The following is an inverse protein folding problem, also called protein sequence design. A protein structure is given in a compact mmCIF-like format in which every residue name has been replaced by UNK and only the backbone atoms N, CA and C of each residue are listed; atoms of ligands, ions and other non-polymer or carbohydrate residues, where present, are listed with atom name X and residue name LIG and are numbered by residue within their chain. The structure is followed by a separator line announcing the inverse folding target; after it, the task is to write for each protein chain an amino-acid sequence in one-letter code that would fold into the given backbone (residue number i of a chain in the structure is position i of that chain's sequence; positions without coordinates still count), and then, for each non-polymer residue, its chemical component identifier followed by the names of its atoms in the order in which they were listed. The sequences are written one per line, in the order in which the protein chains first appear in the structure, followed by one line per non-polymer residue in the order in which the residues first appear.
data_IF_194736316964
#
_entry.id   IF_194736316964
#
_cell.length_a   1.000
_cell.length_b   1.000
_cell.length_c   1.000
_cell.angle_alpha   90.00
_cell.angle_beta   90.00
_cell.angle_gamma   90.00
#
_symmetry.space_group_name_H-M   'P 1'
#
loop_
_entity.id
_entity.type
_entity.pdbx_description
1 polymer ?
#
# COMPACT_ATOMS: atom_id res chain seq x y z
N UNK A 1 2.10 -7.14 -20.26
CA UNK A 1 3.05 -6.19 -19.89
C UNK A 1 2.99 -6.01 -18.83
N UNK A 2 4.31 -6.19 -17.74
CA UNK A 2 4.06 -6.30 -16.09
C UNK A 2 5.71 -5.95 -15.91
N UNK A 3 6.58 -4.88 -16.40
CA UNK A 3 8.28 -5.34 -16.28
C UNK A 3 8.60 -4.47 -16.03
N UNK A 4 8.52 -3.22 -16.06
CA UNK A 4 8.97 -1.68 -16.30
C UNK A 4 9.00 -0.98 -14.60
N UNK A 5 8.50 -1.83 -13.60
CA UNK A 5 8.91 -0.86 -12.35
C UNK A 5 9.18 -1.74 -11.34
N UNK A 6 10.19 -2.80 -12.27
CA UNK A 6 11.11 -3.05 -11.25
C UNK A 6 12.69 -3.10 -11.60
N UNK A 7 12.80 -2.85 -12.73
CA UNK A 7 14.00 -2.00 -13.44
C UNK A 7 14.11 -0.82 -12.95
N UNK A 8 15.49 -0.31 -12.85
CA UNK A 8 15.59 1.17 -13.27
C UNK A 8 14.89 1.98 -14.10
N UNK A 9 14.68 3.24 -14.22
CA UNK A 9 13.97 3.71 -14.90
C UNK A 9 14.78 5.47 -15.12
N UNK A 10 14.99 5.45 -16.23
CA UNK A 10 15.57 6.88 -17.28
C UNK A 10 14.78 7.38 -17.77
N UNK A 11 14.12 8.41 -17.51
CA UNK A 11 13.61 9.59 -18.22
C UNK A 11 14.64 10.73 -18.64
N UNK A 12 15.77 11.03 -18.10
CA UNK A 12 16.42 12.35 -18.29
C UNK A 12 15.72 13.75 -17.64
N UNK A 13 14.36 13.70 -16.94
CA UNK A 13 13.62 14.91 -16.65
C UNK A 13 12.89 14.50 -15.16
N UNK A 14 12.85 15.50 -14.63
CA UNK A 14 12.27 15.58 -13.26
C UNK A 14 10.62 16.08 -13.85
N UNK A 15 9.77 15.52 -12.69
CA UNK A 15 8.57 16.32 -12.82
C UNK A 15 7.82 16.92 -11.58
N UNK A 16 7.00 17.76 -11.55
CA UNK A 16 6.21 18.07 -10.89
C UNK A 16 5.98 17.59 -9.47
N UNK A 17 5.13 16.59 -10.26
CA UNK A 17 4.29 15.74 -9.60
C UNK A 17 4.53 14.39 -10.24
N UNK A 18 5.03 13.02 -8.92
CA UNK A 18 4.99 11.65 -9.54
C UNK A 18 3.97 11.05 -9.18
N UNK A 19 3.03 10.50 -9.71
CA UNK A 19 2.03 9.40 -8.91
C UNK A 19 2.17 7.94 -9.20
N UNK A 20 1.72 6.79 -7.96
CA UNK A 20 1.91 5.96 -8.29
C UNK A 20 0.64 5.42 -7.26
N UNK A 21 -0.11 4.83 -7.66
CA UNK A 21 -1.51 4.68 -7.05
C UNK A 21 -1.94 2.79 -6.97
N UNK A 22 -1.99 2.29 -6.08
CA UNK A 22 -2.29 0.75 -5.60
C UNK A 22 -1.09 -0.05 -6.76
N UNK A 23 0.30 0.37 -6.88
CA UNK A 23 0.92 -0.29 -7.43
C UNK A 23 1.87 -1.28 -6.93
N UNK A 24 2.60 -0.52 -5.72
CA UNK A 24 3.67 -1.57 -5.13
C UNK A 24 3.60 -2.55 -4.57
N UNK A 25 2.54 -3.04 -3.75
CA UNK A 25 1.78 -4.15 -3.61
C UNK A 25 1.71 -5.34 -4.67
N UNK A 26 2.03 -5.12 -5.87
CA UNK A 26 1.83 -6.19 -7.07
C UNK A 26 3.49 -6.02 -7.62
N UNK A 27 3.87 -5.43 -6.75
CA UNK A 27 5.55 -5.95 -6.90
C UNK A 27 6.14 -7.06 -6.02
N UNK A 28 7.20 -7.35 -6.22
CA UNK A 28 7.79 -9.02 -5.52
C UNK A 28 8.32 -7.35 -4.72
N UNK A 29 8.71 -8.00 -3.27
CA UNK A 29 9.05 -7.35 -2.22
C UNK A 29 10.76 -6.82 -2.30
N UNK A 30 11.85 -7.62 -3.21
CA UNK A 30 12.89 -7.85 -3.62
C UNK A 30 13.02 -6.37 -4.45
N UNK A 31 11.97 -5.94 -5.39
CA UNK A 31 11.74 -4.92 -6.08
C UNK A 31 12.11 -3.42 -5.29
N UNK A 32 11.35 -3.48 -4.09
CA UNK A 32 10.74 -2.41 -3.19
C UNK A 32 11.99 -0.85 -3.73
N UNK A 33 12.98 -1.47 -3.19
CA UNK A 33 14.09 -0.45 -3.21
C UNK A 33 14.50 0.68 -4.65
N UNK A 34 14.25 -0.57 -5.67
CA UNK A 34 14.74 -0.07 -7.29
C UNK A 34 12.86 0.54 -7.80
N UNK A 35 12.15 0.45 -6.89
CA UNK A 35 10.42 1.00 -7.09
C UNK A 35 10.72 2.47 -6.93
N UNK A 36 10.96 2.50 -5.16
CA UNK A 36 11.37 3.69 -4.84
C UNK A 36 12.13 4.54 -5.55
N UNK A 37 13.49 4.03 -5.76
CA UNK A 37 14.61 4.58 -6.56
C UNK A 37 14.10 5.40 -7.76
N UNK A 38 13.25 4.63 -8.64
CA UNK A 38 12.41 4.95 -9.67
C UNK A 38 11.46 6.09 -9.49
N UNK A 39 10.71 6.38 -8.26
CA UNK A 39 9.83 7.28 -8.30
C UNK A 39 10.60 8.37 -7.59
N UNK A 40 11.69 8.51 -6.74
CA UNK A 40 12.28 10.05 -5.97
C UNK A 40 13.32 10.41 -7.15
N UNK A 41 13.65 9.60 -7.84
CA UNK A 41 14.29 9.96 -9.11
C UNK A 41 13.65 11.06 -10.00
N UNK A 42 12.57 10.83 -10.03
CA UNK A 42 11.41 11.44 -11.06
C UNK A 42 10.98 12.78 -10.66
N UNK A 43 10.87 13.36 -9.59
CA UNK A 43 10.59 14.64 -8.56
C UNK A 43 10.26 14.38 -7.26
N UNK A 44 10.44 15.61 -7.14
CA UNK A 44 10.27 15.95 -5.33
C UNK A 44 8.62 16.00 -4.65
N UNK A 45 8.08 15.72 -5.30
CA UNK A 45 6.60 15.33 -4.72
C UNK A 45 6.45 14.49 -5.42
N UNK A 46 5.39 13.32 -4.75
CA UNK A 46 4.89 12.26 -5.45
C UNK A 46 3.47 12.28 -4.43
N UNK A 47 2.19 11.66 -5.41
CA UNK A 47 1.51 10.93 -4.66
C UNK A 47 1.76 9.37 -4.45
N UNK A 48 1.39 8.77 -3.70
CA UNK A 48 1.58 7.33 -3.09
C UNK A 48 0.31 6.56 -2.68
N UNK A 49 0.21 5.37 -3.26
CA UNK A 49 -0.49 4.46 -2.49
C UNK A 49 0.09 3.11 -2.74
N UNK A 50 0.02 2.15 -1.56
CA UNK A 50 0.04 0.92 -1.86
C UNK A 50 -0.99 0.10 -0.79
N UNK A 51 -1.50 -1.30 -0.63
CA UNK A 51 -2.16 -2.03 -0.39
C UNK A 51 -1.83 -2.37 1.07
N UNK A 52 -2.13 -2.78 2.23
CA UNK A 52 -2.04 -2.71 3.35
C UNK A 52 -2.20 -4.57 3.78
N UNK A 53 -1.13 -5.19 4.43
CA UNK A 53 -1.96 -6.93 5.00
C UNK A 53 -3.10 -6.73 5.26
N UNK A 54 -3.82 -7.41 3.99
CA UNK A 54 -4.98 -8.17 4.46
C UNK A 54 -5.78 -7.57 3.76
N UNK A 55 -5.88 -6.28 2.71
CA UNK A 55 -6.62 -5.48 2.36
C UNK A 55 -6.69 -6.88 0.77
N UNK A 56 -5.88 -7.23 0.27
CA UNK A 56 -6.58 -8.49 -0.42
C UNK A 56 -6.61 -7.57 -2.02
N UNK A 57 -6.64 -8.45 -2.68
CA UNK A 57 -6.49 -8.10 -4.20
C UNK A 57 -6.47 -8.85 -5.84
N UNK A 58 -5.95 -8.50 -6.61
CA UNK A 58 -5.34 -9.82 -7.30
C UNK A 58 -4.15 -9.62 -7.99
N UNK A 59 -3.15 -10.69 -7.45
CA UNK A 59 -1.95 -11.01 -7.04
C UNK A 59 -1.21 -9.64 -6.50
N UNK A 60 -1.40 -9.11 -5.08
CA UNK A 60 -1.02 -8.62 -4.13
C UNK A 60 -0.03 -9.65 -4.04
N UNK A 61 1.54 -9.58 -3.90
CA UNK A 61 2.80 -10.23 -3.34
C UNK A 61 3.49 -9.52 -2.00
N UNK A 62 3.53 -8.10 -2.11
CA UNK A 62 4.04 -7.29 -1.12
C UNK A 62 3.53 -6.06 -0.60
N UNK A 63 1.92 -7.13 0.60
CA UNK A 63 1.07 -5.73 0.81
C UNK A 63 1.79 -5.54 1.94
N UNK A 64 2.30 -3.96 1.98
CA UNK A 64 3.15 -3.46 3.89
C UNK A 64 2.61 -2.08 4.07
N UNK A 65 2.75 -2.58 5.42
CA UNK A 65 1.88 -1.74 5.81
C UNK A 65 2.09 0.19 5.64
N UNK A 66 2.02 1.33 5.55
CA UNK A 66 2.39 2.59 5.35
C UNK A 66 3.35 3.16 6.06
N UNK A 67 4.34 2.57 6.88
CA UNK A 67 5.25 2.58 8.01
C UNK A 67 6.42 1.78 7.20
N UNK A 68 6.67 1.06 6.41
CA UNK A 68 7.51 -0.18 5.70
C UNK A 68 8.52 1.05 4.82
N UNK A 69 6.95 1.78 3.49
CA UNK A 69 7.01 2.70 2.48
C UNK A 69 7.77 3.75 3.07
N UNK A 70 7.31 4.40 4.19
CA UNK A 70 7.86 5.48 4.71
C UNK A 70 9.42 5.66 5.16
N UNK A 71 9.54 4.38 5.59
CA UNK A 71 11.31 3.81 6.00
C UNK A 71 11.74 3.75 4.66
N UNK A 72 11.95 3.33 3.53
CA UNK A 72 12.35 2.98 2.65
C UNK A 72 12.50 4.86 1.82
N UNK A 73 11.07 5.48 1.67
CA UNK A 73 11.24 6.78 1.35
C UNK A 73 12.13 7.50 2.46
N UNK A 74 12.27 7.81 3.51
CA UNK A 74 13.35 8.19 4.13
C UNK A 74 14.87 8.31 3.83
N UNK A 75 14.60 7.16 3.53
CA UNK A 75 16.01 6.66 3.19
C UNK A 75 16.92 7.78 2.17
N UNK A 76 15.79 8.16 1.04
CA UNK A 76 15.78 9.32 0.04
C UNK A 76 16.07 10.74 0.50
N UNK A 77 15.41 10.43 1.72
CA UNK A 77 15.35 12.12 2.14
C UNK A 77 13.67 12.96 2.38
N UNK A 78 12.55 11.66 1.79
CA UNK A 78 11.08 12.03 1.32
C UNK A 78 10.60 11.61 2.98
N UNK A 79 9.72 12.14 3.23
CA UNK A 79 8.47 12.32 4.22
C UNK A 79 6.88 12.36 3.89
N UNK A 80 6.44 11.55 5.17
CA UNK A 80 5.15 11.25 4.70
C UNK A 80 4.27 12.78 4.75
N UNK A 81 3.11 13.04 3.80
CA UNK A 81 2.25 14.03 4.73
C UNK A 81 0.90 13.76 4.36
N UNK A 82 0.27 13.54 5.48
CA UNK A 82 -1.38 13.03 5.25
C UNK A 82 -1.88 14.41 4.79
N UNK A 83 -2.04 14.74 4.02
CA UNK A 83 -3.04 15.77 2.96
C UNK A 83 -4.20 15.18 2.65
N UNK A 84 -4.55 14.15 2.18
CA UNK A 84 -5.30 13.25 1.54
C UNK A 84 -6.45 13.05 2.26
N UNK A 85 -5.86 11.63 2.96
CA UNK A 85 -6.98 10.86 3.83
C UNK A 85 -7.86 11.71 4.50
N UNK A 86 -7.13 12.28 5.37
CA UNK A 86 -8.42 13.57 6.82
C UNK A 86 -9.47 14.03 5.42
N UNK A 87 -9.37 14.58 4.15
CA UNK A 87 -10.45 15.04 3.32
C UNK A 87 -11.12 14.33 2.61
N UNK A 88 -10.90 13.34 2.60
CA UNK A 88 -11.66 11.64 1.79
C UNK A 88 -12.35 10.55 2.39
N UNK A 89 -11.71 10.47 4.02
CA UNK A 89 -12.36 9.55 5.05
C UNK A 89 -13.35 8.76 4.73
N UNK A 90 -14.09 10.30 5.07
CA UNK A 90 -15.89 9.67 4.94
C UNK A 90 -16.72 9.90 3.43
N UNK A 91 -15.94 9.99 2.04
CA UNK A 91 -16.45 10.25 0.64
C UNK A 91 -16.53 8.54 0.36
N UNK A 92 -17.88 8.54 0.48
CA UNK A 92 -18.81 7.13 -0.27
C UNK A 92 -18.41 7.04 -1.20
N UNK A 93 -18.23 7.95 -2.41
CA UNK A 93 -18.05 8.24 -3.91
C UNK A 93 -16.40 7.44 -4.08
N UNK A 94 -15.49 7.99 -3.04
CA UNK A 94 -14.19 7.01 -3.77
C UNK A 94 -13.91 5.22 -2.56
N UNK A 95 -13.18 4.71 -3.50
CA UNK A 95 -13.25 3.77 -2.83
C UNK A 95 -12.22 3.69 -1.44
N UNK A 96 -12.43 3.06 -0.31
CA UNK A 96 -11.70 2.85 0.87
C UNK A 96 -10.36 2.81 0.76
N UNK A 97 -9.51 1.93 -0.16
CA UNK A 97 -8.29 1.99 -0.04
C UNK A 97 -7.35 3.11 -0.59
N UNK A 98 -8.12 4.00 -1.75
CA UNK A 98 -7.24 5.40 -2.16
C UNK A 98 -7.80 6.23 -0.63
N UNK A 99 -8.80 6.14 0.69
CA UNK A 99 -9.12 6.53 1.62
C UNK A 99 -8.68 6.44 1.90
N UNK A 100 -7.68 5.18 2.93
CA UNK A 100 -6.99 5.13 3.41
C UNK A 100 -5.27 4.56 3.18
N UNK A 101 -5.37 4.41 1.75
CA UNK A 101 -3.28 4.06 1.79
C UNK A 101 -2.96 5.69 0.79
N UNK A 102 -3.78 6.46 0.75
CA UNK A 102 -3.51 7.75 -0.33
C UNK A 102 -2.60 9.05 0.57
N UNK A 103 -0.91 8.86 -0.20
CA UNK A 103 0.18 10.22 1.12
C UNK A 103 0.34 10.98 0.03
N UNK A 104 0.70 12.28 0.36
CA UNK A 104 1.89 12.88 -0.31
C UNK A 104 3.02 12.61 0.45
N UNK A 105 3.77 12.03 -0.97
CA UNK A 105 5.51 11.89 -0.33
C UNK A 105 6.60 12.84 -0.84
N UNK A 106 7.15 13.65 0.45
CA UNK A 106 7.82 14.65 -0.55
C UNK A 106 8.89 15.06 0.55
N UNK A 107 10.17 15.31 -0.36
CA UNK A 107 11.44 16.21 0.19
C UNK A 107 11.33 17.30 0.64
N UNK A 108 12.99 18.10 0.91
CA UNK A 108 12.69 19.60 1.47
C UNK A 108 13.12 20.13 0.31
N UNK A 109 13.07 20.00 -0.80
CA UNK A 109 13.12 21.08 -2.29
C UNK A 109 11.71 21.02 -2.57
N UNK A 110 10.60 20.32 -2.00
CA UNK A 110 8.93 20.38 -2.79
C UNK A 110 8.39 21.92 -1.82
N UNK A 111 7.64 22.83 -2.33
CA UNK A 111 6.79 23.50 -1.97
C UNK A 111 5.83 22.49 -0.87
N UNK A 112 5.54 21.61 -0.79
CA UNK A 112 4.73 20.65 0.33
C UNK A 112 5.56 20.58 1.88
N UNK A 113 6.62 20.09 1.78
CA UNK A 113 8.02 20.16 3.28
C UNK A 113 7.82 21.37 3.33
N UNK A 114 8.33 22.43 2.50
CA UNK A 114 8.55 23.77 3.24
C UNK A 114 6.77 24.71 3.97
N UNK A 115 5.93 24.55 3.35
CA UNK A 115 4.40 24.43 3.95
C UNK A 115 3.64 24.21 4.88
N UNK A 116 4.33 22.16 5.43
CA UNK A 116 3.36 21.03 6.47
C UNK A 116 4.52 20.79 6.74
N UNK A 117 3.90 20.00 7.64
CA UNK A 117 4.65 19.44 8.85
C UNK A 117 4.28 17.95 8.58
N UNK A 118 5.57 17.02 8.17
CA UNK A 118 5.20 15.54 8.48
C UNK A 118 4.35 14.92 9.11
N UNK A 119 3.67 13.96 8.41
CA UNK A 119 2.92 12.94 9.76
C UNK A 119 3.96 11.83 10.39
N UNK A 120 3.31 11.48 11.79
CA UNK A 120 3.79 10.55 12.23
C UNK A 120 2.82 9.41 12.49
N UNK A 121 1.57 10.01 11.88
CA UNK A 121 0.09 8.81 12.30
C UNK A 121 0.23 8.32 10.68
N UNK A 122 0.73 7.36 10.32
CA UNK A 122 0.71 6.38 8.99
C UNK A 122 0.09 5.00 8.62
N UNK A 123 0.21 4.84 9.96
CA UNK A 123 -0.53 3.05 10.16
C UNK A 123 -2.31 3.01 10.48
N UNK A 124 -3.02 3.76 9.74
CA UNK A 124 -4.46 3.44 9.86
C UNK A 124 -5.25 2.92 8.90
N UNK A 125 -6.02 1.94 9.59
CA UNK A 125 -7.05 1.03 9.19
C UNK A 125 -8.14 1.27 9.28
N UNK A 126 -8.88 1.51 7.81
CA UNK A 126 -10.03 2.08 7.82
C UNK A 126 -11.35 1.04 7.94
N UNK A 127 -12.52 2.01 9.02
CA UNK A 127 -13.90 0.98 9.34
C UNK A 127 -13.91 -0.20 7.94
N UNK A 128 -14.20 0.13 7.10
CA UNK A 128 -14.67 -0.71 5.88
C UNK A 128 -13.75 -1.61 5.41
N UNK A 129 -12.60 -1.96 5.47
CA UNK A 129 -11.87 -2.98 5.46
C UNK A 129 -11.50 -3.83 6.97
N UNK A 130 -11.54 -3.29 8.01
CA UNK A 130 -11.70 -4.05 9.26
C UNK A 130 -13.06 -4.85 9.30
N UNK A 131 -13.94 -4.23 9.56
CA UNK A 131 -15.29 -5.04 9.06
C UNK A 131 -15.62 -5.58 8.06
N UNK A 132 -15.05 -5.48 7.17
CA UNK A 132 -14.43 -7.03 6.12
C UNK A 132 -13.54 -8.06 6.50
N UNK A 133 -12.71 -7.78 7.58
CA UNK A 133 -12.23 -8.68 7.59
C UNK A 133 -12.72 -9.43 9.15
N UNK A 134 -13.03 -8.70 9.90
CA UNK A 134 -13.81 -8.77 11.14
C UNK A 134 -15.08 -9.92 10.53
N UNK A 135 -15.87 -9.64 9.81
CA UNK A 135 -17.16 -11.16 9.12
C UNK A 135 -16.56 -11.51 8.65
N UNK A 136 -15.20 -11.74 7.91
CA UNK A 136 -14.92 -13.12 7.35
C UNK A 136 -13.95 -13.97 8.49
N UNK A 137 -14.02 -13.37 9.78
CA UNK A 137 -13.45 -14.23 10.23
C UNK A 137 -14.44 -14.78 11.36
N UNK A 138 -15.49 -14.39 11.61
CA UNK A 138 -16.89 -14.57 12.21
C UNK A 138 -17.85 -15.92 11.44
N UNK A 139 -17.75 -15.39 9.63
CA UNK A 139 -18.22 -16.61 9.45
C UNK A 139 -17.52 -17.69 9.35
N UNK A 140 -16.18 -17.86 9.53
CA UNK A 140 -15.18 -19.07 9.82
C UNK A 140 -15.87 -19.44 11.16
N UNK A 141 -15.42 -18.75 11.86
CA UNK A 141 -15.69 -19.62 13.57
C UNK A 141 -16.90 -19.53 13.68
N UNK A 142 -17.85 -19.38 12.99
CA UNK A 142 -19.22 -19.62 13.47
C UNK A 142 -19.23 -21.44 12.70
N UNK A 143 -18.43 -21.82 11.69
CA UNK A 143 -19.06 -22.34 10.61
C UNK A 143 -19.53 -22.31 9.52
N UNK A 144 -20.02 -20.96 9.40
CA UNK A 144 -21.06 -20.55 8.63
C UNK A 144 -20.48 -20.30 7.02
N UNK A 145 -19.50 -20.72 7.07
CA UNK A 145 -18.29 -20.47 5.88
C UNK A 145 -18.32 -21.45 4.71
N UNK A 146 -19.86 -22.48 4.52
CA UNK A 146 -19.87 -23.71 4.01
C UNK A 146 -19.08 -24.65 3.92
N UNK A 147 -19.37 -26.08 3.33
CA UNK A 147 -18.88 -27.06 3.09
C UNK A 147 -17.59 -27.02 2.24
N UNK A 148 -17.69 -26.51 1.01
CA UNK A 148 -16.62 -26.11 0.36
C UNK A 148 -15.02 -25.51 0.58
N UNK A 149 -15.44 -24.41 1.75
CA UNK A 149 -15.31 -23.71 2.41
C UNK A 149 -14.00 -24.46 3.47
N UNK A 150 -15.03 -25.53 4.46
CA UNK A 150 -14.24 -25.84 4.90
C UNK A 150 -13.35 -26.79 4.62
N UNK A 151 -13.44 -27.84 3.43
CA UNK A 151 -12.65 -28.67 3.17
C UNK A 151 -11.35 -27.78 2.48
N UNK A 152 -11.41 -26.82 1.93
CA UNK A 152 -10.52 -26.21 1.55
C UNK A 152 -9.23 -25.42 2.73
N UNK A 153 -9.62 -25.40 3.86
CA UNK A 153 -8.90 -24.89 4.92
C UNK A 153 -8.92 -26.11 5.31
N UNK A 154 -9.31 -26.91 5.38
CA UNK A 154 -8.59 -28.24 5.66
C UNK A 154 -7.34 -28.75 5.21
N UNK A 155 -7.64 -28.64 3.87
CA UNK A 155 -6.69 -29.27 3.26
C UNK A 155 -5.54 -28.37 3.24
N UNK A 156 -5.72 -26.93 3.13
CA UNK A 156 -4.39 -25.86 3.49
C UNK A 156 -3.86 -26.07 4.38
N UNK A 157 -4.39 -26.72 5.91
CA UNK A 157 -3.87 -26.55 7.20
C UNK A 157 -3.05 -28.28 7.04
N UNK A 158 -3.75 -29.32 6.63
CA UNK A 158 -2.91 -30.33 6.49
C UNK A 158 -1.29 -30.18 5.52
N UNK A 159 -1.25 -29.60 4.16
CA UNK A 159 -0.47 -29.30 3.44
C UNK A 159 0.53 -28.18 4.35
N UNK A 160 0.25 -26.97 5.29
CA UNK A 160 1.06 -26.50 6.12
C UNK A 160 1.59 -27.43 6.92
N UNK A 161 1.00 -28.67 7.92
CA UNK A 161 1.22 -29.09 8.59
C UNK A 161 2.31 -30.04 8.67
N UNK A 162 2.63 -30.65 7.41
CA UNK A 162 3.13 -31.95 6.74
C UNK A 162 3.97 -32.02 5.94
N UNK A 163 3.65 -30.33 5.13
CA UNK A 163 4.71 -29.92 3.98
C UNK A 163 5.14 -29.85 2.69
N UNK A 164 3.80 -30.79 2.43
CA UNK A 164 3.39 -30.90 0.65
C UNK A 164 2.95 -29.82 -0.43
#
# INVERSE_FOLDING_TARGET
MRQTYQKRIELSRVFDLVLSLEVAEHLAETSADIFIENLVKHGNTILFSAAIPGQGGLRHLNEQYPSYWLKKFKQHGYEFYDLIRPKVWHQQGIRFWYRQNTFIVANQQSPIAQNHQPTTWVDIVHPELFDREAARASILEEGKAGIKTALASLRKSIATKFGF
#
